data_IF_998774098429
#
_entry.id   IF_998774098429
#
_cell.length_a   1.000
_cell.length_b   1.000
_cell.length_c   1.000
_cell.angle_alpha   90.00
_cell.angle_beta   90.00
_cell.angle_gamma   90.00
#
_symmetry.space_group_name_H-M   'P 1'
#
loop_
_entity.id
_entity.type
_entity.pdbx_description
1 polymer ?
#
# COMPACT_ATOMS: atom_id res chain seq x y z
N UNK A 1 18.64 -20.53 3.70
CA UNK A 1 18.51 -19.60 4.37
C UNK A 1 16.49 -19.55 3.39
N UNK A 2 15.61 -19.73 4.51
CA UNK A 2 14.48 -19.94 3.43
C UNK A 2 14.04 -18.76 3.17
N UNK A 3 14.08 -18.42 1.97
CA UNK A 3 13.33 -16.40 1.27
C UNK A 3 11.77 -16.36 1.36
N UNK A 4 11.41 -16.68 2.45
CA UNK A 4 9.88 -17.03 2.40
C UNK A 4 9.87 -16.50 3.72
N UNK A 5 8.12 -15.55 3.67
CA UNK A 5 8.06 -15.16 5.44
C UNK A 5 6.11 -14.66 5.32
N UNK A 6 5.32 -14.87 6.03
CA UNK A 6 3.76 -14.41 6.03
C UNK A 6 3.53 -13.31 6.12
N UNK A 7 2.11 -13.01 5.75
CA UNK A 7 1.75 -12.21 5.94
C UNK A 7 -0.13 -12.71 6.04
N UNK A 8 -0.41 -11.38 7.43
CA UNK A 8 -1.78 -11.48 7.33
C UNK A 8 -2.66 -10.33 7.10
N UNK A 9 -3.50 -10.08 6.17
CA UNK A 9 -4.43 -9.19 5.71
C UNK A 9 -5.55 -9.26 5.52
N UNK A 10 -6.18 -8.19 6.68
CA UNK A 10 -8.14 -7.98 6.25
C UNK A 10 -8.18 -7.58 4.39
N UNK A 11 -9.47 -8.33 3.91
CA UNK A 11 -10.35 -7.80 2.79
C UNK A 11 -10.17 -6.08 3.04
N UNK A 12 -10.05 -5.94 3.99
CA UNK A 12 -10.39 -4.06 3.62
C UNK A 12 -9.09 -3.15 3.52
N UNK A 13 -7.90 -4.21 3.73
CA UNK A 13 -6.40 -4.06 3.27
C UNK A 13 -6.39 -4.06 2.18
N UNK A 14 -6.94 -5.26 1.14
CA UNK A 14 -6.60 -4.91 0.00
C UNK A 14 -7.70 -3.96 -0.39
N UNK A 15 -8.75 -3.85 0.02
CA UNK A 15 -9.38 -2.25 -0.64
C UNK A 15 -8.86 -1.16 -0.27
N UNK A 16 -8.02 -0.85 0.82
CA UNK A 16 -7.03 0.29 0.92
C UNK A 16 -5.80 -0.20 -0.37
N UNK A 17 -5.37 -0.82 -0.88
CA UNK A 17 -4.12 -1.28 -1.88
C UNK A 17 -4.92 -1.26 -2.90
N UNK A 18 -5.97 -1.47 -3.64
CA UNK A 18 -6.43 -1.52 -4.61
C UNK A 18 -6.76 0.02 -4.79
N UNK A 19 -7.11 0.80 -3.96
CA UNK A 19 -7.72 2.49 -4.25
C UNK A 19 -6.49 3.44 -4.11
N UNK A 20 -5.33 2.73 -3.58
CA UNK A 20 -3.80 3.30 -3.75
C UNK A 20 -3.23 3.07 -5.30
N UNK A 21 -3.86 2.22 -6.03
CA UNK A 21 -3.18 1.53 -7.06
C UNK A 21 -4.17 1.98 -8.52
N UNK A 22 -5.11 2.39 -7.87
CA UNK A 22 -6.15 2.96 -9.12
C UNK A 22 -5.63 4.32 -9.83
N UNK A 23 -4.62 4.76 -9.31
CA UNK A 23 -3.96 6.32 -10.26
C UNK A 23 -3.19 5.25 -11.32
N UNK A 24 -2.88 4.12 -11.35
CA UNK A 24 -1.93 3.56 -12.06
C UNK A 24 -2.97 2.90 -13.70
N UNK A 25 -4.18 3.22 -13.30
CA UNK A 25 -5.32 2.87 -14.77
C UNK A 25 -5.07 1.50 -14.82
N UNK A 26 -4.34 0.78 -14.41
CA UNK A 26 -4.50 -0.98 -14.63
C UNK A 26 -5.68 -0.87 -13.40
N UNK A 27 -7.10 -2.49 -14.89
CA UNK A 27 -7.78 -2.80 -13.78
C UNK A 27 -6.88 -4.23 -13.50
N UNK A 28 -7.29 -4.54 -12.11
CA UNK A 28 -7.03 -5.43 -11.45
C UNK A 28 -8.25 -6.03 -10.66
N UNK A 29 -8.51 -7.62 -10.53
CA UNK A 29 -9.50 -8.43 -9.79
C UNK A 29 -9.68 -8.22 -9.10
N UNK A 30 -10.07 -7.16 -8.34
CA UNK A 30 -10.42 -7.51 -6.51
C UNK A 30 -11.78 -8.19 -6.87
N UNK A 31 -11.85 -9.30 -5.70
CA UNK A 31 -12.96 -10.45 -5.61
C UNK A 31 -13.96 -9.14 -4.92
N UNK A 32 -15.10 -9.13 -5.42
CA UNK A 32 -16.30 -8.50 -4.66
C UNK A 32 -16.65 -8.05 -3.23
N UNK A 33 -17.42 -6.97 -2.71
CA UNK A 33 -17.80 -7.05 -1.54
C UNK A 33 -19.15 -8.14 -1.36
N UNK A 34 -19.18 -9.02 -0.38
CA UNK A 34 -20.01 -9.82 0.20
C UNK A 34 -20.73 -9.11 0.66
N UNK A 35 -22.59 -8.45 0.87
CA UNK A 35 -23.04 -7.77 2.42
C UNK A 35 -23.77 -8.57 3.48
N UNK A 36 -23.94 -9.73 2.72
CA UNK A 36 -24.57 -10.98 3.16
C UNK A 36 -23.44 -12.37 3.42
N UNK A 37 -23.71 -12.72 4.59
CA UNK A 37 -23.34 -14.63 4.21
C UNK A 37 -21.84 -14.52 4.06
N UNK A 38 -21.10 -13.81 5.05
CA UNK A 38 -19.81 -13.41 4.88
C UNK A 38 -18.85 -14.44 5.33
N UNK A 39 -19.39 -15.52 6.37
CA UNK A 39 -19.03 -16.86 7.14
C UNK A 39 -19.00 -17.93 6.38
N UNK A 40 -19.69 -17.78 5.00
CA UNK A 40 -19.87 -19.12 4.63
C UNK A 40 -19.09 -19.48 3.65
N UNK A 41 -18.34 -20.76 4.12
CA UNK A 41 -16.90 -21.46 3.89
C UNK A 41 -16.64 -21.19 2.43
N UNK A 42 -17.70 -21.96 1.24
CA UNK A 42 -17.13 -22.02 0.02
C UNK A 42 -17.26 -20.25 -0.37
N UNK A 43 -17.79 -18.93 0.51
CA UNK A 43 -17.13 -17.87 -0.13
C UNK A 43 -16.23 -17.57 0.35
N UNK A 44 -15.77 -18.05 1.54
CA UNK A 44 -14.17 -17.75 1.73
C UNK A 44 -13.10 -18.22 1.00
N UNK A 45 -13.21 -19.24 1.05
CA UNK A 45 -12.26 -20.12 -0.24
C UNK A 45 -12.35 -19.31 -1.56
N UNK A 46 -13.51 -19.22 -2.10
CA UNK A 46 -13.69 -18.86 -3.61
C UNK A 46 -12.86 -16.92 -2.97
N UNK A 47 -13.30 -16.48 -2.41
CA UNK A 47 -12.23 -14.75 -1.67
C UNK A 47 -10.98 -14.97 -1.48
N UNK A 48 -10.51 -16.35 -1.12
CA UNK A 48 -9.34 -16.41 -0.62
C UNK A 48 -8.25 -16.69 -2.10
N UNK A 49 -8.69 -17.70 -2.98
CA UNK A 49 -9.11 -17.46 -4.65
C UNK A 49 -8.43 -16.19 -5.24
N UNK A 50 -9.53 -15.52 -5.15
CA UNK A 50 -9.26 -14.09 -5.57
C UNK A 50 -8.77 -13.13 -5.62
N UNK A 51 -8.30 -13.05 -4.06
CA UNK A 51 -7.24 -11.73 -3.47
C UNK A 51 -5.95 -12.72 -3.83
N UNK A 52 -5.53 -14.06 -3.92
CA UNK A 52 -4.20 -14.80 -4.32
C UNK A 52 -4.12 -14.24 -6.41
N UNK A 53 -5.32 -13.98 -6.50
CA UNK A 53 -5.15 -13.96 -7.99
C UNK A 53 -4.64 -12.49 -8.15
N UNK A 54 -5.61 -11.71 -7.57
CA UNK A 54 -5.41 -10.62 -7.16
C UNK A 54 -3.48 -10.06 -7.13
N UNK A 55 -3.54 -10.66 -5.76
CA UNK A 55 -1.87 -10.49 -6.05
C UNK A 55 -0.79 -10.59 -7.49
N UNK A 56 -1.45 -12.06 -7.52
CA UNK A 56 -0.43 -12.64 -8.72
C UNK A 56 -0.66 -11.57 -9.73
N UNK A 57 -1.23 -10.71 -10.08
CA UNK A 57 -2.03 -9.55 -11.36
C UNK A 57 -0.83 -8.29 -11.05
N UNK A 58 -0.98 -8.29 -9.51
CA UNK A 58 -0.39 -6.90 -8.90
C UNK A 58 1.38 -7.30 -9.23
N UNK A 59 1.93 -8.69 -8.62
CA UNK A 59 3.55 -8.72 -8.75
C UNK A 59 4.28 -8.87 -10.29
N UNK A 60 3.12 -9.49 -11.15
CA UNK A 60 2.94 -9.46 -12.80
C UNK A 60 3.72 -8.38 -12.98
N UNK A 61 3.51 -7.23 -12.63
CA UNK A 61 3.20 -6.12 -13.21
C UNK A 61 4.71 -5.27 -12.88
N UNK A 62 5.46 -4.82 -13.45
CA UNK A 62 6.93 -4.58 -12.54
C UNK A 62 7.13 -3.02 -12.10
N UNK A 63 5.97 -2.31 -12.73
CA UNK A 63 5.86 -0.76 -12.24
C UNK A 63 5.27 -0.37 -10.59
N UNK A 64 4.49 -1.74 -11.03
CA UNK A 64 3.33 -2.01 -9.47
C UNK A 64 4.19 -2.34 -8.52
N UNK A 65 4.69 -3.68 -9.14
CA UNK A 65 5.24 -4.51 -7.97
C UNK A 65 6.66 -3.87 -6.93
N UNK A 66 7.36 -3.13 -8.21
CA UNK A 66 8.65 -2.20 -7.21
C UNK A 66 8.14 -1.29 -6.68
N UNK A 67 6.81 -0.94 -6.41
CA UNK A 67 6.20 0.62 -5.45
C UNK A 67 6.50 0.37 -4.36
N UNK A 68 6.29 1.15 -3.36
CA UNK A 68 6.61 1.61 -2.08
C UNK A 68 5.20 0.69 -1.31
N UNK A 69 4.44 1.29 -1.90
CA UNK A 69 2.93 0.73 -1.91
C UNK A 69 2.41 -0.64 -1.51
N UNK A 70 2.88 -1.55 -2.55
CA UNK A 70 3.13 -2.67 -2.42
C UNK A 70 3.88 -3.49 -1.95
N UNK A 71 5.00 -3.13 -1.63
CA UNK A 71 6.26 -3.65 -0.91
C UNK A 71 5.85 -3.80 0.68
N UNK A 72 5.50 -2.26 0.99
CA UNK A 72 4.63 -2.11 2.49
C UNK A 72 3.84 -3.48 2.48
N UNK A 73 2.45 -3.65 1.29
CA UNK A 73 2.04 -4.41 1.90
C UNK A 73 2.24 -5.66 2.38
N UNK A 74 2.92 -6.26 1.52
CA UNK A 74 3.93 -7.82 1.12
C UNK A 74 4.62 -7.59 2.56
N UNK A 75 5.36 -6.93 2.46
CA UNK A 75 6.57 -6.94 3.68
C UNK A 75 6.57 -5.64 4.85
N UNK A 76 5.46 -5.76 5.65
CA UNK A 76 5.22 -4.74 6.28
C UNK A 76 6.48 -4.65 7.41
N UNK A 77 7.01 -5.40 7.89
CA UNK A 77 8.04 -5.15 8.82
C UNK A 77 9.13 -4.59 8.35
N UNK A 78 9.94 -4.75 7.18
CA UNK A 78 11.08 -4.44 6.29
C UNK A 78 10.74 -3.00 5.48
N UNK A 79 9.39 -2.36 5.75
CA UNK A 79 8.90 -1.61 4.82
C UNK A 79 8.30 -0.62 6.01
N UNK A 80 8.47 -0.65 7.07
CA UNK A 80 7.45 -0.36 8.34
C UNK A 80 7.92 1.54 8.31
N UNK A 81 9.01 1.98 7.74
CA UNK A 81 9.38 2.98 8.07
C UNK A 81 8.39 4.35 7.69
N UNK A 82 8.23 5.45 7.99
CA UNK A 82 7.20 6.80 7.54
C UNK A 82 8.43 7.22 6.94
N UNK A 83 8.67 6.96 5.51
CA UNK A 83 9.97 8.03 4.41
C UNK A 83 9.39 9.27 4.44
N UNK A 84 7.81 9.92 4.58
CA UNK A 84 8.11 11.15 4.48
C UNK A 84 7.67 11.93 5.88
N UNK A 85 7.14 11.09 6.64
CA UNK A 85 8.08 11.87 8.10
C UNK A 85 9.58 12.12 8.33
N UNK A 86 10.28 11.11 7.58
CA UNK A 86 11.93 11.18 7.54
C UNK A 86 12.07 12.35 7.03
N UNK A 87 11.58 12.86 5.94
CA UNK A 87 11.84 13.40 4.37
C UNK A 87 11.63 14.51 5.47
N UNK A 88 10.01 15.09 5.87
CA UNK A 88 10.00 16.28 6.32
C UNK A 88 10.27 16.84 7.26
N UNK A 89 11.12 15.62 8.36
CA UNK A 89 12.10 15.97 9.48
C UNK A 89 13.24 16.60 9.14
N UNK A 90 13.88 15.91 7.87
CA UNK A 90 15.47 16.22 7.09
C UNK A 90 15.20 17.56 6.40
N UNK A 91 13.91 17.81 5.76
CA UNK A 91 13.89 19.12 5.47
C UNK A 91 13.78 20.35 6.26
N UNK A 92 13.06 20.06 7.36
CA UNK A 92 12.33 20.69 8.72
C UNK A 92 14.40 21.22 9.47
N UNK A 93 15.07 20.06 9.53
CA UNK A 93 16.13 20.33 10.02
C UNK A 93 16.95 21.11 9.63
N UNK A 94 17.41 20.92 7.85
CA UNK A 94 18.09 21.80 6.92
C UNK A 94 17.69 23.27 6.91
N UNK A 95 15.93 23.63 6.63
CA UNK A 95 16.04 24.91 6.99
C UNK A 95 15.92 25.52 8.57
N UNK A 96 15.89 24.97 9.50
CA UNK A 96 15.90 25.63 10.43
C UNK A 96 18.11 25.92 10.75
N UNK A 97 18.85 25.50 9.86
CA UNK A 97 20.16 25.25 9.83
C UNK A 97 20.39 26.39 9.28
N UNK A 98 19.86 26.69 7.70
CA UNK A 98 20.45 28.00 7.13
C UNK A 98 19.21 29.51 6.89
N UNK A 99 19.92 30.34 7.32
CA UNK A 99 19.46 31.76 7.75
C UNK A 99 18.84 32.89 6.68
N UNK A 100 18.40 31.49 5.43
CA UNK A 100 18.38 32.26 4.25
C UNK A 100 17.29 31.80 3.98
N UNK A 101 15.82 31.11 4.66
CA UNK A 101 15.18 30.04 3.61
C UNK A 101 13.73 30.22 5.01
N UNK A 102 12.93 30.66 5.00
CA UNK A 102 11.95 30.71 5.80
C UNK A 102 10.45 29.52 5.50
N UNK A 103 10.97 28.54 6.27
CA UNK A 103 9.20 27.67 5.96
C UNK A 103 8.05 28.41 6.12
N UNK A 104 7.27 28.55 4.70
CA UNK A 104 6.51 29.31 4.61
C UNK A 104 5.06 27.90 4.87
N UNK A 105 3.80 28.59 5.04
CA UNK A 105 3.04 27.96 5.20
C UNK A 105 2.14 26.36 4.59
N UNK A 106 2.20 25.01 5.06
CA UNK A 106 1.98 24.22 3.49
C UNK A 106 0.62 24.33 3.10
N UNK A 107 1.04 24.31 2.03
CA UNK A 107 0.00 24.90 0.73
C UNK A 107 -1.36 23.68 0.96
N UNK A 108 -2.80 24.01 1.10
CA UNK A 108 -3.55 23.67 1.66
C UNK A 108 -4.26 22.60 0.63
N UNK A 109 -3.65 22.80 -0.59
CA UNK A 109 -4.21 21.84 -2.19
C UNK A 109 -3.56 20.63 -2.46
N UNK A 110 -1.89 20.59 -2.26
CA UNK A 110 -1.12 19.29 -2.22
C UNK A 110 -1.27 18.55 -1.26
N UNK A 111 -2.36 18.06 -1.83
CA UNK A 111 -2.79 16.65 -0.37
C UNK A 111 -3.68 15.68 -1.47
#
# INVERSE_FOLDING_TARGET
RDHSWQIKKRYSDFEKLDALLKITNVDLPLPPKKVFGNFDRDFIAERQNGLQNYLNAIVSIPVISKSLTVKKFLDSNNYSSNFVEIALQHVSMLFRSEPKWDVIEPLPEIG
#
